data_IF_739306655090
#
_entry.id   IF_739306655090
#
_cell.length_a   1.000
_cell.length_b   1.000
_cell.length_c   1.000
_cell.angle_alpha   90.00
_cell.angle_beta   90.00
_cell.angle_gamma   90.00
#
_symmetry.space_group_name_H-M   'P 1'
#
loop_
_entity.id
_entity.type
_entity.pdbx_description
1 polymer ?
#
# COMPACT_ATOMS: atom_id res chain seq x y z
N UNK A 1 36.23 35.28 76.01
CA UNK A 1 34.86 34.05 76.06
C UNK A 1 34.33 34.06 74.89
N UNK A 2 34.27 32.72 74.69
CA UNK A 2 34.34 31.71 73.13
C UNK A 2 32.75 31.60 72.89
N UNK A 3 32.80 31.32 71.54
CA UNK A 3 31.35 31.19 70.76
C UNK A 3 31.44 30.12 69.56
N UNK A 4 30.92 29.12 70.22
CA UNK A 4 31.34 27.78 68.76
C UNK A 4 29.88 27.74 68.22
N UNK A 5 30.65 27.95 66.83
CA UNK A 5 29.37 27.72 65.85
C UNK A 5 30.15 26.64 65.31
N UNK A 6 28.41 25.73 65.55
CA UNK A 6 28.45 24.51 64.72
C UNK A 6 27.57 24.59 63.49
N UNK A 7 28.37 23.85 62.48
CA UNK A 7 28.09 24.39 61.02
C UNK A 7 27.41 23.01 60.93
N UNK A 8 26.11 22.75 60.62
CA UNK A 8 25.14 21.73 60.24
C UNK A 8 25.84 21.44 58.85
N UNK A 9 26.16 20.58 57.99
CA UNK A 9 26.35 20.47 56.51
C UNK A 9 25.14 19.40 56.48
N UNK A 10 24.17 20.11 55.38
CA UNK A 10 23.09 19.37 55.47
C UNK A 10 23.41 18.85 53.70
N UNK A 11 23.81 17.36 53.31
CA UNK A 11 23.96 16.70 52.56
C UNK A 11 22.76 16.59 51.74
N UNK A 12 22.19 17.59 51.02
CA UNK A 12 21.10 17.05 49.89
C UNK A 12 21.35 15.69 48.62
N UNK A 13 21.01 14.69 48.89
CA UNK A 13 21.20 13.63 48.65
C UNK A 13 20.22 13.58 47.01
N UNK A 14 20.54 14.35 45.86
CA UNK A 14 19.91 14.63 44.83
C UNK A 14 19.72 13.14 44.22
N UNK A 15 18.90 12.52 44.23
CA UNK A 15 18.33 11.43 43.33
C UNK A 15 18.04 11.66 42.69
N UNK A 16 19.05 11.17 41.36
CA UNK A 16 18.64 11.14 39.61
C UNK A 16 17.74 10.45 39.48
N UNK A 17 16.20 10.38 39.93
CA UNK A 17 15.35 9.59 39.34
C UNK A 17 15.39 9.86 37.40
N UNK A 18 16.29 8.47 37.11
CA UNK A 18 16.19 8.99 35.39
C UNK A 18 14.52 8.11 34.90
N UNK A 19 13.71 9.08 34.62
CA UNK A 19 12.66 8.83 33.90
C UNK A 19 12.75 7.84 32.64
N UNK A 20 12.71 6.56 32.60
CA UNK A 20 12.68 5.73 31.45
C UNK A 20 11.25 6.36 31.34
N UNK A 21 11.53 6.73 30.27
CA UNK A 21 10.56 7.18 29.12
C UNK A 21 10.33 5.38 28.39
N UNK A 22 9.39 4.65 28.76
CA UNK A 22 9.04 4.01 28.08
C UNK A 22 9.14 3.71 26.53
N UNK A 23 10.45 3.00 26.01
CA UNK A 23 9.82 3.38 24.42
C UNK A 23 8.49 2.65 24.01
N UNK A 24 8.34 3.63 23.47
CA UNK A 24 6.41 3.35 23.28
C UNK A 24 6.34 2.07 22.07
N UNK A 25 6.06 0.98 22.46
CA UNK A 25 6.74 -0.50 21.59
C UNK A 25 5.40 -0.04 20.35
N UNK A 26 5.71 -0.11 19.10
CA UNK A 26 4.76 0.56 18.12
C UNK A 26 3.43 -0.18 17.92
N UNK A 27 2.51 0.93 17.79
CA UNK A 27 0.87 0.41 18.34
C UNK A 27 0.83 -0.69 17.08
N UNK A 28 0.24 -1.67 17.02
CA UNK A 28 -0.49 -3.35 16.17
C UNK A 28 -1.00 -2.42 15.19
N UNK A 29 -2.08 -1.51 15.48
CA UNK A 29 -2.53 -0.98 14.60
C UNK A 29 -2.10 -0.31 13.61
N UNK A 30 -1.27 1.01 13.84
CA UNK A 30 -0.08 1.40 13.55
C UNK A 30 1.31 0.58 12.42
N UNK A 31 1.32 -0.54 12.56
CA UNK A 31 1.95 -1.52 12.49
C UNK A 31 1.21 -1.81 10.86
N UNK A 32 0.10 -2.54 10.92
CA UNK A 32 -0.96 -2.97 9.97
C UNK A 32 -1.22 -2.23 8.89
N UNK A 33 -1.46 -0.37 9.68
CA UNK A 33 -1.68 0.06 8.68
C UNK A 33 -0.45 0.80 7.54
N UNK A 34 0.57 0.48 8.01
CA UNK A 34 1.97 0.91 7.48
C UNK A 34 2.23 -0.42 6.48
N UNK A 35 1.62 -1.74 7.16
CA UNK A 35 2.18 -2.36 6.06
C UNK A 35 1.02 -3.03 4.51
N UNK A 36 -0.32 -2.15 5.10
CA UNK A 36 -1.48 -1.94 4.09
C UNK A 36 -0.77 -0.53 2.94
N UNK A 37 -0.42 0.16 3.57
CA UNK A 37 0.46 1.29 2.79
C UNK A 37 2.16 0.72 1.52
N UNK A 38 2.74 0.26 2.68
CA UNK A 38 3.70 -0.60 2.14
C UNK A 38 3.04 -1.16 0.43
N UNK A 39 1.87 -2.21 1.19
CA UNK A 39 1.54 -2.77 -0.24
C UNK A 39 0.90 -2.27 -1.39
N UNK A 40 0.41 -1.24 -1.14
CA UNK A 40 -0.46 -0.20 -2.21
C UNK A 40 0.72 0.21 -3.02
N UNK A 41 2.02 0.92 -2.43
CA UNK A 41 2.74 1.47 -2.76
C UNK A 41 3.50 0.40 -3.72
N UNK A 42 3.82 -0.83 -3.46
CA UNK A 42 4.60 -1.70 -4.06
C UNK A 42 4.20 -2.14 -5.41
N UNK A 43 2.40 -2.22 -5.46
CA UNK A 43 1.94 -2.62 -6.05
C UNK A 43 1.74 -1.78 -7.41
N UNK A 44 1.31 -0.89 -6.89
CA UNK A 44 1.73 0.70 -7.65
C UNK A 44 2.62 0.97 -8.54
N UNK A 45 4.15 0.47 -7.72
CA UNK A 45 5.17 0.76 -8.77
C UNK A 45 4.91 -0.37 -9.82
N UNK A 46 4.79 -1.22 -9.79
CA UNK A 46 4.46 -2.14 -10.91
C UNK A 46 3.72 -1.91 -11.87
N UNK A 47 2.61 -1.26 -11.63
CA UNK A 47 1.45 -0.42 -12.32
C UNK A 47 2.47 0.57 -13.27
N UNK A 48 2.64 1.50 -12.52
CA UNK A 48 3.53 2.71 -12.92
C UNK A 48 4.61 2.34 -14.22
N UNK A 49 5.30 1.01 -13.98
CA UNK A 49 6.35 0.22 -14.66
C UNK A 49 5.84 0.00 -15.72
N UNK A 50 4.54 -0.41 -16.48
CA UNK A 50 3.22 -0.87 -16.79
C UNK A 50 3.14 0.49 -17.55
N UNK A 51 2.85 1.08 -17.18
CA UNK A 51 2.44 2.30 -17.85
C UNK A 51 3.52 3.55 -18.43
N UNK A 52 4.92 3.33 -17.90
CA UNK A 52 5.64 4.21 -18.61
C UNK A 52 6.70 3.18 -20.01
N UNK A 53 6.43 1.59 -19.71
CA UNK A 53 6.94 0.83 -20.92
C UNK A 53 5.68 1.21 -22.09
N UNK A 54 4.51 1.37 -21.61
CA UNK A 54 2.81 1.44 -22.46
C UNK A 54 3.20 2.61 -23.17
N UNK A 55 3.45 3.61 -22.70
CA UNK A 55 3.67 5.34 -22.98
C UNK A 55 4.69 5.68 -23.00
N UNK A 56 6.09 4.64 -24.12
CA UNK A 56 6.71 4.90 -25.08
C UNK A 56 7.99 5.57 -23.64
N UNK A 57 8.06 5.59 -22.50
CA UNK A 57 8.96 6.24 -21.70
C UNK A 57 8.20 7.52 -20.79
N UNK A 58 7.10 7.64 -21.34
CA UNK A 58 6.64 9.17 -20.40
C UNK A 58 7.19 9.44 -18.94
N UNK A 59 8.02 10.53 -19.19
CA UNK A 59 8.90 10.85 -17.88
C UNK A 59 7.83 10.96 -16.64
N UNK A 60 6.68 11.10 -16.72
CA UNK A 60 5.26 10.92 -15.71
C UNK A 60 5.52 10.02 -15.03
N UNK A 61 5.40 8.69 -15.60
CA UNK A 61 5.40 7.50 -15.17
C UNK A 61 6.75 7.10 -14.25
N UNK A 62 7.72 7.47 -15.14
CA UNK A 62 8.97 7.44 -14.38
C UNK A 62 9.12 8.16 -13.04
N UNK A 63 8.68 9.31 -12.78
CA UNK A 63 8.41 9.89 -11.60
C UNK A 63 7.48 9.15 -10.78
N UNK A 64 6.43 8.47 -11.07
CA UNK A 64 5.77 7.74 -10.33
C UNK A 64 6.27 6.70 -9.78
N UNK A 65 6.93 5.66 -10.70
CA UNK A 65 7.71 4.60 -9.88
C UNK A 65 8.76 5.40 -8.65
N UNK A 66 9.41 6.40 -8.60
CA UNK A 66 10.22 6.51 -7.83
C UNK A 66 9.36 6.82 -6.98
N UNK A 67 8.36 8.03 -6.94
CA UNK A 67 7.57 8.50 -5.85
C UNK A 67 6.52 6.77 -5.10
N UNK A 68 6.63 5.54 -5.87
CA UNK A 68 5.80 4.45 -5.32
C UNK A 68 6.91 3.67 -4.55
N UNK A 69 8.18 3.92 -5.38
CA UNK A 69 9.04 3.11 -4.70
C UNK A 69 9.19 3.92 -3.42
N UNK A 70 9.91 4.89 -3.01
CA UNK A 70 10.02 5.97 -2.02
C UNK A 70 9.03 5.78 -0.62
N UNK A 71 8.03 5.86 -1.29
CA UNK A 71 6.37 5.71 -0.36
C UNK A 71 6.52 4.10 0.09
N UNK A 72 6.98 2.73 -0.27
CA UNK A 72 6.76 1.58 -0.04
C UNK A 72 8.40 1.24 0.81
N UNK A 73 9.42 2.02 0.53
CA UNK A 73 10.46 1.75 1.35
C UNK A 73 10.48 2.80 2.80
N UNK A 74 9.25 3.77 2.79
CA UNK A 74 9.46 4.81 3.94
C UNK A 74 8.21 3.85 4.78
N UNK A 75 7.53 3.14 4.27
CA UNK A 75 6.57 2.26 4.98
C UNK A 75 6.83 0.87 5.40
N UNK A 76 7.82 0.30 4.63
CA UNK A 76 8.71 -0.66 5.26
C UNK A 76 9.50 -0.10 6.31
N UNK A 77 10.24 0.80 6.11
CA UNK A 77 11.42 1.83 7.18
C UNK A 77 10.29 1.60 8.69
N UNK A 78 9.42 2.13 8.32
CA UNK A 78 8.70 2.58 9.67
C UNK A 78 8.27 1.10 10.37
N UNK A 79 8.16 -0.28 10.20
CA UNK A 79 7.83 -0.74 10.36
C UNK A 79 9.04 -1.55 11.54
N UNK A 80 9.21 -0.59 12.06
CA UNK A 80 10.10 -1.52 13.17
C UNK A 80 10.33 -2.03 14.84
N UNK A 81 8.73 -2.66 15.20
CA UNK A 81 8.60 -3.00 16.33
C UNK A 81 7.65 -4.50 15.58
N UNK A 82 7.65 -5.55 16.35
CA UNK A 82 7.06 -6.51 15.46
C UNK A 82 6.82 -7.54 16.84
N UNK A 83 5.20 -7.15 16.71
CA UNK A 83 4.58 -7.95 18.14
C UNK A 83 5.33 -9.15 18.73
N UNK A 84 6.00 -10.86 17.68
CA UNK A 84 5.97 -11.45 17.81
C UNK A 84 6.91 -12.22 17.04
N UNK A 85 8.08 -13.29 17.60
CA UNK A 85 9.00 -13.57 16.61
C UNK A 85 8.12 -14.24 15.22
N UNK A 86 7.65 -14.61 15.29
CA UNK A 86 7.25 -15.23 13.45
C UNK A 86 7.17 -13.75 12.78
N UNK A 87 6.24 -12.45 13.30
CA UNK A 87 6.42 -11.54 12.58
C UNK A 87 7.59 -10.71 12.14
N UNK A 88 8.37 -10.98 13.39
CA UNK A 88 9.96 -10.26 12.99
C UNK A 88 10.38 -10.80 12.31
N UNK A 89 10.56 -12.38 11.73
CA UNK A 89 11.20 -12.91 10.51
C UNK A 89 10.79 -12.66 9.51
N UNK A 90 9.21 -12.76 9.07
CA UNK A 90 8.56 -12.64 8.23
C UNK A 90 8.65 -11.29 7.97
N UNK A 91 8.79 -9.83 8.49
CA UNK A 91 9.09 -8.89 8.26
C UNK A 91 10.72 -8.33 7.92
N UNK A 92 11.77 -9.57 8.46
CA UNK A 92 13.36 -9.15 7.63
C UNK A 92 12.92 -9.76 6.35
N UNK A 93 12.35 -10.94 6.31
CA UNK A 93 12.35 -11.67 4.63
C UNK A 93 11.44 -10.84 3.95
N UNK A 94 9.94 -9.72 4.15
CA UNK A 94 9.91 -8.95 3.33
C UNK A 94 11.01 -7.85 2.78
N UNK A 95 11.71 -7.14 4.28
CA UNK A 95 12.48 -6.31 3.39
C UNK A 95 13.97 -6.73 2.54
N UNK A 96 13.83 -7.77 2.34
CA UNK A 96 14.77 -8.78 1.32
C UNK A 96 14.40 -9.15 0.48
N UNK A 97 13.10 -9.59 0.18
CA UNK A 97 12.44 -9.61 -1.07
C UNK A 97 12.14 -7.77 -1.95
N UNK A 98 11.62 -6.74 -0.69
CA UNK A 98 11.67 -5.43 -1.52
C UNK A 98 12.49 -4.94 -1.53
N UNK A 99 13.82 -5.39 -1.15
CA UNK A 99 14.89 -4.81 -2.13
C UNK A 99 15.23 -4.98 -3.62
N UNK A 100 15.00 -6.92 -3.39
CA UNK A 100 15.46 -7.65 -4.50
C UNK A 100 14.53 -7.15 -6.01
N UNK A 101 13.28 -6.83 -5.19
CA UNK A 101 12.02 -6.51 -6.03
C UNK A 101 12.78 -4.98 -6.26
N UNK A 102 13.07 -3.55 -5.71
CA UNK A 102 13.15 -2.29 -6.58
C UNK A 102 14.48 -2.02 -6.98
N UNK A 103 15.29 -3.14 -6.98
CA UNK A 103 16.70 -3.22 -7.56
C UNK A 103 16.29 -3.59 -8.79
N UNK A 104 15.41 -4.35 -9.28
CA UNK A 104 15.10 -5.18 -10.23
C UNK A 104 14.05 -3.98 -11.19
N UNK A 105 13.32 -3.18 -10.64
CA UNK A 105 12.10 -2.60 -11.17
C UNK A 105 13.45 -1.20 -11.73
N UNK A 106 14.59 -0.73 -10.80
CA UNK A 106 15.09 0.19 -11.19
C UNK A 106 16.13 0.23 -12.58
N UNK A 107 16.82 -1.28 -12.47
CA UNK A 107 17.06 -1.97 -13.36
C UNK A 107 16.22 -2.22 -14.63
N UNK A 108 15.47 -2.39 -15.01
CA UNK A 108 14.35 -2.60 -16.22
C UNK A 108 13.69 -0.75 -16.79
N UNK A 109 13.99 0.05 -15.66
CA UNK A 109 13.56 1.16 -15.78
C UNK A 109 14.45 2.11 -16.32
N UNK A 110 16.01 1.80 -16.48
CA UNK A 110 16.92 1.95 -16.87
C UNK A 110 17.03 1.90 -18.29
N UNK A 111 17.20 0.09 -18.23
CA UNK A 111 16.94 -0.45 -19.63
C UNK A 111 15.95 -0.20 -20.75
N UNK A 112 14.48 0.48 -20.43
CA UNK A 112 14.35 1.33 -21.12
C UNK A 112 14.49 2.83 -21.57
N UNK A 113 14.91 3.27 -20.16
CA UNK A 113 15.97 4.95 -20.65
C UNK A 113 17.03 4.79 -21.84
N UNK A 114 18.05 3.68 -21.56
CA UNK A 114 18.86 3.57 -22.54
C UNK A 114 18.67 3.02 -23.93
N UNK A 115 17.86 1.89 -23.96
CA UNK A 115 17.79 1.08 -24.92
C UNK A 115 16.07 0.90 -25.81
N UNK A 116 15.05 1.98 -24.97
CA UNK A 116 14.00 2.24 -25.89
C UNK A 116 12.80 0.90 -25.64
N UNK A 117 13.82 -0.30 -25.29
CA UNK A 117 12.94 -1.43 -24.83
C UNK A 117 13.14 -2.24 -23.36
N UNK A 118 12.69 -2.87 -23.05
CA UNK A 118 12.86 -4.61 -22.65
C UNK A 118 12.53 -5.90 -22.99
N UNK A 119 13.14 -6.53 -22.35
CA UNK A 119 12.79 -7.96 -23.33
C UNK A 119 11.78 -8.39 -22.33
N UNK A 120 10.73 -9.44 -22.71
CA UNK A 120 9.71 -9.84 -21.93
C UNK A 120 9.66 -10.97 -20.68
N UNK A 121 10.86 -11.53 -20.92
CA UNK A 121 11.52 -12.28 -19.65
C UNK A 121 10.96 -11.30 -18.61
N UNK A 122 12.17 -10.61 -18.46
CA UNK A 122 12.51 -9.65 -17.37
C UNK A 122 11.12 -8.87 -16.40
N UNK A 123 10.27 -8.12 -17.51
CA UNK A 123 9.37 -8.14 -16.90
C UNK A 123 8.18 -9.21 -16.24
N UNK A 124 7.82 -10.50 -17.09
CA UNK A 124 7.64 -11.63 -16.60
C UNK A 124 7.81 -12.22 -15.15
N UNK A 125 9.02 -11.61 -14.86
CA UNK A 125 9.93 -12.05 -13.55
C UNK A 125 9.92 -10.88 -12.44
N UNK A 126 9.75 -10.10 -13.16
CA UNK A 126 9.16 -8.43 -12.04
C UNK A 126 7.63 -8.78 -11.52
N UNK A 127 6.66 -9.20 -12.52
CA UNK A 127 5.65 -9.08 -12.01
C UNK A 127 5.39 -10.52 -11.15
N UNK A 128 6.15 -11.83 -11.05
CA UNK A 128 6.31 -13.00 -10.05
C UNK A 128 7.14 -12.44 -8.72
N UNK A 129 7.51 -11.79 -9.02
CA UNK A 129 8.37 -11.02 -7.93
C UNK A 129 7.37 -10.42 -6.90
N UNK A 130 6.48 -9.48 -7.44
CA UNK A 130 5.34 -8.84 -6.83
C UNK A 130 4.56 -9.31 -6.85
N UNK A 131 3.99 -10.21 -7.24
CA UNK A 131 3.05 -11.37 -6.60
C UNK A 131 3.64 -11.72 -5.33
N UNK A 132 4.87 -12.08 -5.38
CA UNK A 132 5.51 -13.24 -4.24
C UNK A 132 5.21 -11.80 -3.10
N UNK A 133 5.88 -10.82 -3.47
CA UNK A 133 5.94 -9.56 -2.21
C UNK A 133 4.75 -9.59 -1.62
N UNK A 134 3.61 -9.19 -2.08
CA UNK A 134 2.70 -9.09 -1.82
C UNK A 134 1.62 -9.91 -1.48
N UNK A 135 1.96 -11.29 -1.87
CA UNK A 135 1.62 -12.75 -0.25
C UNK A 135 2.43 -12.65 0.76
N UNK A 136 3.62 -12.57 0.74
CA UNK A 136 4.33 -12.10 1.95
C UNK A 136 4.00 -11.20 2.84
N UNK A 137 3.63 -9.98 2.13
CA UNK A 137 3.14 -8.87 2.91
C UNK A 137 1.89 -8.97 3.58
N UNK A 138 0.74 -9.77 2.96
CA UNK A 138 -0.60 -10.23 3.54
C UNK A 138 0.03 -11.46 4.52
N UNK A 139 0.78 -12.51 4.31
CA UNK A 139 1.22 -13.08 5.74
C UNK A 139 1.68 -12.74 6.44
N UNK A 140 2.75 -11.36 6.55
CA UNK A 140 2.95 -10.77 8.18
C UNK A 140 1.88 -9.81 8.19
N UNK A 141 0.91 -9.46 7.69
CA UNK A 141 -0.12 -8.60 8.11
C UNK A 141 -1.29 -9.38 8.47
N UNK A 142 -1.49 -10.82 8.70
CA UNK A 142 -2.20 -12.00 9.37
C UNK A 142 -1.49 -12.44 10.57
N UNK A 143 -0.35 -12.37 10.70
CA UNK A 143 0.65 -12.85 11.78
C UNK A 143 1.04 -11.96 12.74
N UNK A 144 1.00 -10.39 11.98
CA UNK A 144 0.93 -9.27 13.43
C UNK A 144 -0.71 -9.28 13.94
N UNK A 145 -1.59 -9.45 13.56
CA UNK A 145 -2.67 -9.59 14.01
C UNK A 145 -3.27 -10.71 15.13
N UNK A 146 -2.19 -11.96 14.35
CA UNK A 146 -2.56 -13.52 15.23
C UNK A 146 -1.23 -12.86 16.79
N UNK A 147 -0.84 -12.14 16.50
CA UNK A 147 0.76 -12.41 17.68
C UNK A 147 0.17 -11.27 18.39
N UNK A 148 -0.35 -9.90 18.21
CA UNK A 148 -0.55 -9.05 18.80
C UNK A 148 -2.26 -9.05 19.38
N UNK A 149 -2.76 -9.97 18.96
CA UNK A 149 -4.89 -9.90 19.29
C UNK A 149 -5.41 -8.61 18.53
N UNK A 150 -4.66 -7.44 18.11
CA UNK A 150 -5.14 -6.49 17.30
C UNK A 150 -5.66 -7.28 16.01
N UNK A 151 -7.24 -6.97 16.01
CA UNK A 151 -8.06 -6.60 15.14
C UNK A 151 -8.52 -5.00 14.46
N UNK A 152 -8.57 -5.40 13.32
CA UNK A 152 -8.90 -3.86 12.41
C UNK A 152 -10.24 -4.09 12.56
N UNK A 153 -10.92 -2.52 12.66
CA UNK A 153 -12.34 -2.68 12.43
C UNK A 153 -13.21 -3.17 11.23
N UNK A 154 -14.17 -3.99 11.25
CA UNK A 154 -14.29 -4.68 9.72
C UNK A 154 -14.77 -3.35 8.78
N UNK A 155 -15.15 -2.50 8.64
CA UNK A 155 -15.36 -1.01 7.57
C UNK A 155 -14.07 -0.98 7.13
N UNK A 156 -13.45 -0.30 7.82
CA UNK A 156 -11.80 -0.58 7.72
C UNK A 156 -11.08 -1.21 6.87
N UNK A 157 -11.18 -2.57 7.02
CA UNK A 157 -10.38 -3.64 6.79
C UNK A 157 -10.95 -3.49 5.17
N UNK A 158 -11.92 -3.63 5.31
CA UNK A 158 -13.31 -3.40 3.90
C UNK A 158 -12.99 -2.38 3.47
N UNK A 159 -12.52 -1.17 3.36
CA UNK A 159 -12.05 0.04 2.62
C UNK A 159 -10.74 -0.58 2.01
N UNK A 160 -9.85 -0.99 3.48
CA UNK A 160 -8.29 -1.85 3.10
C UNK A 160 -8.42 -2.15 1.68
N UNK A 161 -9.02 -3.68 1.67
CA UNK A 161 -9.48 -4.62 0.90
C UNK A 161 -10.00 -3.59 -0.51
N UNK A 162 -10.74 -3.27 -0.45
CA UNK A 162 -11.36 -2.18 -1.41
C UNK A 162 -10.66 -1.73 -2.49
N UNK A 163 -9.21 -0.64 -1.83
CA UNK A 163 -8.56 0.18 -1.93
C UNK A 163 -7.39 -1.04 -3.11
N UNK A 164 -6.78 -2.02 -2.32
CA UNK A 164 -5.55 -3.04 -2.81
C UNK A 164 -6.48 -3.53 -4.05
N UNK A 165 -7.80 -3.85 -3.82
CA UNK A 165 -8.94 -4.63 -5.43
C UNK A 165 -8.97 -3.65 -6.50
N UNK A 166 -8.71 -2.14 -6.41
CA UNK A 166 -8.47 -0.98 -7.36
C UNK A 166 -7.11 -1.10 -7.72
N UNK A 167 -6.61 -0.83 -6.94
CA UNK A 167 -4.78 -1.33 -7.46
C UNK A 167 -4.60 -2.20 -8.19
N UNK A 168 -5.08 -3.59 -7.88
CA UNK A 168 -5.14 -4.58 -8.78
C UNK A 168 -5.47 -4.64 -9.99
N UNK A 169 -6.87 -3.80 -10.15
CA UNK A 169 -7.59 -3.66 -11.59
C UNK A 169 -6.98 -2.71 -12.22
N UNK A 170 -6.14 -1.47 -11.23
CA UNK A 170 -5.30 -0.64 -12.74
C UNK A 170 -4.26 -1.58 -12.83
N UNK A 171 -3.07 -2.39 -12.07
CA UNK A 171 -1.94 -2.48 -13.13
C UNK A 171 -2.48 -3.91 -13.57
N UNK A 172 -3.39 -4.58 -13.46
CA UNK A 172 -4.17 -5.77 -14.76
C UNK A 172 -3.99 -4.82 -15.97
N UNK A 173 -5.16 -3.69 -15.88
CA UNK A 173 -5.35 -3.25 -16.98
C UNK A 173 -4.33 -2.45 -17.78
N UNK A 174 -3.26 -1.74 -17.07
CA UNK A 174 -1.87 -1.16 -17.58
C UNK A 174 -1.15 -2.49 -18.09
N UNK A 175 -0.66 -3.38 -17.24
CA UNK A 175 -0.36 -4.59 -17.90
C UNK A 175 -0.30 -4.97 -19.05
N UNK A 176 -2.29 -5.25 -19.71
CA UNK A 176 -2.74 -5.52 -20.94
C UNK A 176 -2.16 -4.60 -21.43
N UNK A 177 -2.67 -3.22 -21.39
CA UNK A 177 -1.89 -2.03 -22.62
C UNK A 177 -0.99 -1.87 -23.15
N UNK A 178 -0.06 -2.58 -21.93
CA UNK A 178 1.33 -2.20 -22.31
C UNK A 178 1.79 -3.57 -23.31
N UNK A 179 1.12 -4.15 -23.22
CA UNK A 179 1.24 -6.33 -24.03
C UNK A 179 0.89 -6.21 -25.45
N UNK A 180 0.78 -5.33 -25.91
CA UNK A 180 -0.10 -5.08 -27.22
C UNK A 180 0.40 -6.13 -28.63
N UNK A 181 0.00 -7.42 -28.57
CA UNK A 181 0.83 -8.01 -29.50
C UNK A 181 1.50 -9.56 -28.59
N UNK A 182 2.09 -9.18 -27.20
CA UNK A 182 2.32 -10.39 -26.89
C UNK A 182 1.39 -11.11 -25.71
N UNK A 183 1.83 -12.27 -25.03
CA UNK A 183 1.03 -13.02 -24.27
C UNK A 183 1.31 -12.04 -22.51
N UNK A 184 -0.43 -12.33 -22.12
CA UNK A 184 -0.43 -11.38 -21.12
C UNK A 184 0.06 -11.93 -20.17
N UNK A 185 0.74 -11.29 -18.89
CA UNK A 185 1.44 -12.11 -17.70
C UNK A 185 0.63 -11.46 -16.70
N UNK A 186 -0.92 -11.06 -16.87
CA UNK A 186 -2.03 -10.39 -15.96
C UNK A 186 -1.98 -11.37 -14.55
N UNK A 187 -1.89 -10.56 -13.33
CA UNK A 187 -1.80 -11.16 -11.93
C UNK A 187 -2.49 -11.48 -10.90
N UNK A 188 -3.64 -10.44 -10.84
CA UNK A 188 -4.74 -10.67 -10.21
C UNK A 188 -5.45 -11.87 -10.01
N UNK A 189 -5.25 -12.73 -9.04
CA UNK A 189 -5.65 -14.20 -8.71
C UNK A 189 -6.15 -14.86 -9.84
N UNK A 190 -6.10 -14.63 -10.92
CA UNK A 190 -5.95 -15.32 -12.11
C UNK A 190 -7.59 -14.74 -12.99
N UNK A 191 -8.50 -13.87 -12.30
CA UNK A 191 -9.48 -13.21 -12.46
C UNK A 191 -9.78 -12.49 -13.50
N UNK A 192 -10.62 -12.53 -14.56
CA UNK A 192 -10.62 -11.68 -15.64
C UNK A 192 -10.97 -10.16 -14.67
N UNK A 193 -10.13 -8.87 -15.82
CA UNK A 193 -10.95 -7.75 -15.44
C UNK A 193 -12.19 -7.38 -14.81
N UNK A 194 -12.95 -7.75 -15.82
CA UNK A 194 -14.17 -7.92 -15.64
C UNK A 194 -15.31 -8.22 -14.31
N UNK A 195 -14.38 -9.25 -14.31
CA UNK A 195 -15.27 -10.02 -12.82
C UNK A 195 -14.80 -9.08 -11.66
N UNK A 196 -13.25 -8.83 -11.63
CA UNK A 196 -12.78 -7.66 -10.78
C UNK A 196 -13.45 -6.68 -10.55
N UNK A 197 -13.86 -5.67 -11.63
CA UNK A 197 -14.36 -4.87 -11.75
C UNK A 197 -16.26 -4.70 -11.22
N UNK A 198 -16.66 -6.29 -11.39
CA UNK A 198 -18.20 -6.37 -11.06
C UNK A 198 -17.90 -6.77 -9.56
N UNK A 199 -16.98 -7.53 -8.49
CA UNK A 199 -16.51 -7.72 -7.67
C UNK A 199 -16.51 -6.16 -6.54
N UNK A 200 -15.44 -5.30 -7.49
CA UNK A 200 -15.60 -3.95 -7.07
C UNK A 200 -16.66 -3.01 -6.86
N UNK A 201 -17.43 -3.00 -7.77
CA UNK A 201 -18.73 -2.54 -7.89
C UNK A 201 -19.48 -2.80 -7.06
N UNK A 202 -19.78 -3.98 -6.54
CA UNK A 202 -20.59 -4.46 -5.69
C UNK A 202 -20.30 -4.46 -3.91
N UNK A 203 -18.82 -4.39 -4.00
CA UNK A 203 -18.02 -4.28 -2.41
C UNK A 203 -18.29 -2.57 -2.44
N UNK A 204 -18.15 -1.66 -3.27
CA UNK A 204 -18.69 -0.21 -3.66
C UNK A 204 -20.31 -0.27 -2.59
N UNK A 205 -21.18 -0.89 -3.58
CA UNK A 205 -22.20 -0.60 -2.94
C UNK A 205 -22.92 -0.77 -1.85
N UNK A 206 -22.07 -1.77 -1.45
CA UNK A 206 -21.95 -2.14 0.06
C UNK A 206 -21.73 -1.62 1.03
N UNK A 207 -20.42 -0.70 0.54
CA UNK A 207 -20.10 0.71 1.71
C UNK A 207 -20.61 1.60 1.66
N UNK A 208 -21.37 1.95 0.20
CA UNK A 208 -22.18 2.73 0.05
C UNK A 208 -23.66 3.00 1.06
N UNK A 209 -24.15 1.83 1.46
CA UNK A 209 -25.24 1.09 2.04
C UNK A 209 -25.17 1.17 3.40
N UNK A 210 -23.74 1.49 3.78
CA UNK A 210 -23.76 1.02 5.42
C UNK A 210 -24.62 2.21 6.61
N UNK A 211 -24.92 1.75 7.38
CA UNK A 211 -26.08 2.49 7.87
C UNK A 211 -25.19 3.58 9.03
N UNK A 212 -23.93 3.07 9.39
CA UNK A 212 -23.28 3.66 10.06
C UNK A 212 -22.19 4.57 9.69
N UNK A 213 -22.54 5.04 8.33
CA UNK A 213 -21.77 6.23 7.41
C UNK A 213 -22.53 7.41 7.47
N UNK A 214 -21.36 8.25 8.17
CA UNK A 214 -21.22 9.54 8.60
C UNK A 214 -21.40 10.11 7.46
N UNK A 215 -22.36 11.72 7.60
CA UNK A 215 -21.88 12.91 5.87
C UNK A 215 -20.76 12.53 5.47
N UNK A 216 -19.70 13.06 6.06
CA UNK A 216 -18.26 13.16 5.59
C UNK A 216 -18.33 11.80 4.99
N UNK A 217 -18.86 10.26 5.26
CA UNK A 217 -17.90 9.02 4.93
C UNK A 217 -19.43 8.98 3.40
N UNK A 218 -20.55 9.58 3.51
CA UNK A 218 -21.30 9.20 2.49
C UNK A 218 -21.16 9.88 1.32
N UNK A 219 -20.64 11.16 1.41
CA UNK A 219 -19.75 12.49 0.45
C UNK A 219 -18.67 11.80 -0.21
N UNK A 220 -17.49 11.17 0.71
CA UNK A 220 -16.27 10.75 0.20
C UNK A 220 -16.77 9.20 -0.92
N UNK A 221 -18.06 8.24 -0.13
CA UNK A 221 -18.36 7.37 -1.18
C UNK A 221 -18.67 7.84 -2.65
N UNK A 222 -19.21 8.57 -2.41
CA UNK A 222 -20.40 9.35 -3.50
C UNK A 222 -19.58 9.88 -4.47
N UNK A 223 -17.99 10.34 -3.85
CA UNK A 223 -17.15 11.20 -4.68
C UNK A 223 -16.78 9.80 -5.36
N UNK A 224 -16.29 8.79 -5.29
CA UNK A 224 -15.76 7.20 -5.08
C UNK A 224 -16.26 7.09 -6.65
N UNK A 225 -17.91 6.77 -5.67
CA UNK A 225 -18.85 5.73 -7.15
C UNK A 225 -18.77 6.92 -8.26
N UNK A 226 -18.87 8.37 -7.87
CA UNK A 226 -18.93 9.00 -9.49
C UNK A 226 -17.99 9.05 -10.90
N UNK A 227 -16.82 8.57 -9.69
CA UNK A 227 -15.27 8.44 -10.27
C UNK A 227 -15.35 7.00 -11.21
N UNK A 228 -15.77 6.16 -10.05
CA UNK A 228 -15.93 4.33 -10.62
C UNK A 228 -17.02 4.80 -12.15
N UNK A 229 -18.06 5.28 -12.19
CA UNK A 229 -19.15 5.06 -13.52
C UNK A 229 -18.44 5.92 -14.53
N UNK A 230 -17.05 6.47 -14.36
CA UNK A 230 -16.73 7.18 -15.99
C UNK A 230 -15.29 5.98 -16.41
N UNK A 231 -14.95 5.07 -15.36
CA UNK A 231 -14.07 3.94 -15.73
C UNK A 231 -14.59 2.56 -15.88
N UNK A 232 -15.98 2.17 -15.50
CA UNK A 232 -16.07 0.95 -15.25
C UNK A 232 -16.54 0.16 -16.43
N UNK A 233 -17.35 1.03 -17.79
CA UNK A 233 -17.21 0.45 -18.66
C UNK A 233 -16.16 -0.12 -19.62
N UNK A 234 -14.84 0.87 -19.65
CA UNK A 234 -13.83 0.62 -20.05
C UNK A 234 -13.67 -0.84 -19.53
N UNK A 235 -13.62 -0.90 -17.89
CA UNK A 235 -12.82 -2.16 -17.51
C UNK A 235 -13.96 -3.60 -17.70
N UNK A 236 -15.40 -3.39 -17.70
CA UNK A 236 -15.76 -4.08 -18.22
C UNK A 236 -15.70 -4.70 -19.41
N UNK A 237 -15.11 -4.06 -20.82
CA UNK A 237 -15.10 -3.98 -22.03
C UNK A 237 -13.87 -3.66 -22.46
N UNK A 238 -12.94 -3.80 -21.32
CA UNK A 238 -10.99 -3.99 -21.36
C UNK A 238 -10.74 -4.95 -22.94
N UNK A 239 -11.33 -5.32 -23.54
CA UNK A 239 -10.64 -5.95 -24.84
C UNK A 239 -11.33 -5.09 -26.32
N UNK A 240 -11.71 -4.05 -26.38
CA UNK A 240 -12.33 -3.06 -27.20
C UNK A 240 -11.71 -2.20 -27.11
N UNK A 241 -11.50 -1.20 -26.50
CA UNK A 241 -10.58 0.46 -26.90
C UNK A 241 -9.73 0.24 -25.23
N UNK A 242 -8.40 0.38 -25.37
CA UNK A 242 -7.33 0.91 -24.88
C UNK A 242 -7.53 2.27 -23.96
N UNK A 243 -7.85 2.44 -22.71
CA UNK A 243 -7.73 3.57 -22.55
C UNK A 243 -6.65 3.82 -21.13
N UNK A 244 -5.58 3.30 -21.34
CA UNK A 244 -4.61 3.51 -19.78
C UNK A 244 -4.31 4.13 -18.80
N UNK A 245 -4.26 5.52 -19.71
CA UNK A 245 -4.42 6.70 -19.11
C UNK A 245 -5.21 7.34 -18.11
N UNK A 246 -6.95 6.96 -18.78
CA UNK A 246 -7.56 7.27 -18.07
C UNK A 246 -8.23 6.14 -16.37
N UNK A 247 -7.58 4.63 -16.86
CA UNK A 247 -8.01 4.26 -16.04
C UNK A 247 -7.08 4.27 -14.75
N UNK A 248 -5.86 4.52 -15.22
CA UNK A 248 -4.74 4.52 -14.50
C UNK A 248 -5.23 5.71 -13.47
N UNK A 249 -5.35 7.22 -13.79
CA UNK A 249 -5.67 8.55 -13.46
C UNK A 249 -6.88 8.54 -12.76
N UNK A 250 -7.96 7.98 -12.96
CA UNK A 250 -9.17 7.29 -11.87
C UNK A 250 -9.35 6.15 -11.07
N UNK A 251 -8.34 5.42 -11.16
CA UNK A 251 -8.21 4.11 -9.92
C UNK A 251 -7.20 5.27 -8.99
N UNK A 252 -6.07 6.00 -9.09
CA UNK A 252 -5.12 6.43 -8.48
C UNK A 252 -6.44 7.23 -7.64
N UNK A 253 -7.58 7.90 -8.33
CA UNK A 253 -8.34 9.47 -7.15
C UNK A 253 -8.69 8.25 -6.44
N UNK A 254 -9.55 7.18 -6.98
CA UNK A 254 -10.95 6.24 -6.11
C UNK A 254 -9.94 5.61 -4.65
N UNK A 255 -8.45 5.33 -5.28
CA UNK A 255 -7.67 4.38 -3.90
C UNK A 255 -7.36 5.46 -2.99
N UNK A 256 -7.07 7.08 -3.57
CA UNK A 256 -6.95 8.13 -2.56
C UNK A 256 -8.37 8.27 -1.82
N UNK A 257 -9.42 8.37 -1.82
CA UNK A 257 -10.79 8.02 -1.63
C UNK A 257 -11.12 7.09 -0.66
N UNK A 258 -10.60 6.27 -1.19
CA UNK A 258 -10.73 4.65 -0.59
C UNK A 258 -10.02 5.00 0.87
N UNK A 259 -8.56 5.12 0.84
CA UNK A 259 -7.91 5.34 1.82
C UNK A 259 -8.21 6.44 2.70
N UNK A 260 -8.87 7.48 2.64
CA UNK A 260 -9.88 8.52 2.94
C UNK A 260 -10.92 8.35 4.10
N UNK A 261 -11.53 7.35 3.04
CA UNK A 261 -12.61 6.45 3.79
C UNK A 261 -12.45 5.40 5.24
N UNK A 262 -11.01 5.00 4.85
CA UNK A 262 -10.89 3.33 5.71
C UNK A 262 -10.32 4.63 7.00
N UNK A 263 -9.82 5.37 6.79
CA UNK A 263 -9.15 6.73 7.97
C UNK A 263 -10.26 6.69 8.72
N UNK A 264 -11.31 7.89 8.16
CA UNK A 264 -12.70 7.85 8.82
C UNK A 264 -13.20 6.91 9.63
N UNK A 265 -13.22 5.92 8.83
CA UNK A 265 -13.98 4.17 9.77
C UNK A 265 -12.71 4.17 10.99
N UNK A 266 -11.32 4.03 10.75
CA UNK A 266 -10.38 3.52 11.62
C UNK A 266 -10.88 4.50 13.06
N UNK A 267 -11.19 6.26 12.37
CA UNK A 267 -11.51 7.31 13.65
C UNK A 267 -12.38 6.94 14.65
N UNK A 268 -13.34 5.98 13.96
CA UNK A 268 -14.85 6.42 14.75
C UNK A 268 -14.98 4.64 14.96
N UNK A 269 -14.41 3.80 15.05
CA UNK A 269 -13.82 2.31 15.55
C UNK A 269 -15.06 1.67 14.30
N UNK A 270 -14.99 1.90 13.33
CA UNK A 270 -16.17 1.00 12.76
C UNK A 270 -15.34 0.02 11.50
#
# INVERSE_FOLDING_TARGET
MTSRTLAILLGTLLTLSTLSIPAQAADPATSLLKLHQMRLAAQKSLGDFYMYNGMEGDQRYARMIDESVQEADARLKELTEMPGDGSKALRVQLGEQWKDYSGELTNLVVALKTKGFTDLQPIADMTARNQKLLAMAKELYGKIQQESGVNVPPLTQQSREQSLLMQTIAVDYASRSASVGASFFGGGEGKPIDELARDFAGQLAALEQQPKNTPQIKQALTSIGTKWRYIEKSLQNYNENSVPFLINKYSDSIIDGLEGVSAQYAATQL
#
